data_IF_836982523623
#
_entry.id   IF_836982523623
#
_cell.length_a   1.000
_cell.length_b   1.000
_cell.length_c   1.000
_cell.angle_alpha   90.00
_cell.angle_beta   90.00
_cell.angle_gamma   90.00
#
_symmetry.space_group_name_H-M   'P 1'
#
loop_
_entity.id
_entity.type
_entity.pdbx_description
1 polymer ?
#
# COMPACT_ATOMS: atom_id res chain seq x y z
N UNK A 1 8.81 -24.74 -29.00
CA UNK A 1 8.47 -23.70 -28.76
C UNK A 1 8.93 -23.38 -26.95
N UNK A 2 9.66 -21.82 -27.01
CA UNK A 2 9.47 -21.64 -25.79
C UNK A 2 8.73 -20.74 -25.32
N UNK A 3 7.77 -20.63 -24.26
CA UNK A 3 6.77 -20.04 -23.71
C UNK A 3 8.10 -18.87 -23.46
N UNK A 4 7.44 -17.39 -23.70
CA UNK A 4 7.32 -15.92 -23.18
C UNK A 4 7.44 -15.93 -21.65
N UNK A 5 8.10 -16.32 -21.26
CA UNK A 5 8.36 -15.14 -19.88
C UNK A 5 7.95 -13.64 -19.71
N UNK A 6 6.68 -13.42 -19.91
CA UNK A 6 6.43 -12.17 -19.82
C UNK A 6 6.92 -11.67 -18.44
N UNK A 7 8.09 -11.21 -18.38
CA UNK A 7 8.53 -10.06 -17.60
C UNK A 7 7.80 -9.00 -17.92
N UNK A 8 6.45 -8.74 -16.99
CA UNK A 8 6.13 -7.74 -16.36
C UNK A 8 7.08 -6.14 -15.86
N UNK A 9 7.15 -5.64 -16.65
CA UNK A 9 8.07 -4.73 -15.34
C UNK A 9 7.89 -4.58 -13.85
N UNK A 10 8.41 -4.79 -13.08
CA UNK A 10 8.20 -4.43 -11.97
C UNK A 10 8.09 -2.93 -11.58
N UNK A 11 6.78 -2.47 -12.02
CA UNK A 11 6.72 -0.63 -12.11
C UNK A 11 7.51 -0.58 -10.61
N UNK A 12 8.56 0.48 -11.12
CA UNK A 12 9.30 0.84 -10.08
C UNK A 12 8.37 2.04 -9.14
N UNK A 13 8.10 1.83 -7.80
CA UNK A 13 7.75 2.49 -7.21
C UNK A 13 8.76 3.78 -6.34
N UNK A 14 8.44 4.26 -7.33
CA UNK A 14 9.34 5.92 -6.70
C UNK A 14 9.51 5.61 -5.21
N UNK A 15 10.84 6.27 -4.59
CA UNK A 15 11.32 6.37 -3.74
C UNK A 15 10.59 7.11 -2.63
N UNK A 16 9.75 8.62 -3.19
CA UNK A 16 8.90 9.26 -2.65
C UNK A 16 7.39 8.64 -2.27
N UNK A 17 6.89 7.52 -3.28
CA UNK A 17 6.11 7.60 -3.68
C UNK A 17 5.96 5.84 -2.18
N UNK A 18 7.04 5.21 -2.15
CA UNK A 18 7.16 4.36 -1.03
C UNK A 18 7.26 5.36 0.31
N UNK A 19 7.94 6.58 0.10
CA UNK A 19 7.73 7.22 1.59
C UNK A 19 6.43 7.57 1.53
N UNK A 20 5.44 7.90 0.93
CA UNK A 20 4.24 8.20 1.50
C UNK A 20 3.38 6.86 1.78
N UNK A 21 3.31 5.95 1.04
CA UNK A 21 2.75 4.89 1.66
C UNK A 21 3.44 4.40 2.92
N UNK A 22 4.20 4.22 3.00
CA UNK A 22 4.82 3.93 4.64
C UNK A 22 4.34 4.91 5.87
N UNK A 23 4.55 6.35 4.92
CA UNK A 23 3.73 7.09 6.23
C UNK A 23 2.39 6.92 6.45
N UNK A 24 1.17 7.25 5.92
CA UNK A 24 -0.15 6.61 5.89
C UNK A 24 -0.38 4.87 6.53
N UNK A 25 0.56 4.18 6.06
CA UNK A 25 0.84 2.93 6.75
C UNK A 25 1.03 3.17 8.48
N UNK A 26 1.94 4.06 8.72
CA UNK A 26 2.94 3.94 10.24
C UNK A 26 1.72 4.96 10.55
N UNK A 27 1.01 6.12 10.61
CA UNK A 27 0.26 6.60 10.92
C UNK A 27 -1.22 6.01 11.30
N UNK A 28 -2.05 5.41 10.36
CA UNK A 28 -3.02 4.30 10.47
C UNK A 28 -2.57 3.45 11.18
N UNK A 29 -1.74 2.38 11.52
CA UNK A 29 -1.14 1.75 12.48
C UNK A 29 -1.26 2.23 13.72
N UNK A 30 -0.97 3.07 13.48
CA UNK A 30 -0.61 3.50 15.55
C UNK A 30 -1.76 4.55 15.84
N UNK A 31 -2.97 5.15 14.79
CA UNK A 31 -4.18 5.25 15.10
C UNK A 31 -5.11 4.20 15.87
N UNK A 32 -5.10 3.07 15.04
CA UNK A 32 -5.65 2.01 15.59
C UNK A 32 -4.87 1.30 16.69
N UNK A 33 -3.65 1.68 17.49
CA UNK A 33 -2.76 0.80 18.63
C UNK A 33 -2.27 -0.69 18.17
N UNK A 34 -2.33 -0.74 16.36
CA UNK A 34 -1.69 -1.91 16.37
C UNK A 34 0.03 -1.78 15.63
N UNK A 35 1.00 -2.59 15.55
CA UNK A 35 2.30 -2.51 14.92
C UNK A 35 2.21 -2.93 13.73
N UNK A 36 3.13 -2.28 12.57
CA UNK A 36 2.75 -2.63 11.15
C UNK A 36 3.45 -4.85 10.94
N UNK A 37 3.36 -5.26 11.69
CA UNK A 37 4.18 -6.76 11.74
C UNK A 37 2.93 -7.42 12.32
N UNK A 38 2.22 -6.99 13.11
CA UNK A 38 0.33 -7.07 13.16
C UNK A 38 -0.38 -7.67 11.87
N UNK A 39 -1.17 -8.81 12.31
CA UNK A 39 -1.78 -9.05 10.78
C UNK A 39 -2.57 -7.71 10.41
N UNK A 40 -3.40 -7.27 10.92
CA UNK A 40 -4.16 -6.33 10.73
C UNK A 40 -3.16 -5.11 10.28
N UNK A 41 -1.59 -4.71 10.56
CA UNK A 41 -0.95 -4.28 10.02
C UNK A 41 -0.67 -4.51 8.40
N UNK A 42 -0.46 -5.92 8.13
CA UNK A 42 -0.15 -6.55 7.12
C UNK A 42 -1.28 -6.04 6.28
N UNK A 43 -2.64 -6.38 6.89
CA UNK A 43 -3.70 -5.89 5.93
C UNK A 43 -4.09 -4.45 5.34
N UNK A 44 -3.19 -3.58 5.89
CA UNK A 44 -3.49 -2.25 5.77
C UNK A 44 -2.07 -1.63 4.83
N UNK A 45 -1.25 -2.39 4.71
CA UNK A 45 0.12 -2.83 3.70
C UNK A 45 -0.48 -2.74 2.60
N UNK A 46 -1.30 -4.46 2.70
CA UNK A 46 -1.78 -4.92 1.18
C UNK A 46 -2.88 -3.78 1.07
N UNK A 47 -3.58 -3.33 1.37
CA UNK A 47 -4.80 -2.28 0.80
C UNK A 47 -4.09 -0.93 0.26
N UNK A 48 -3.10 -0.57 0.72
CA UNK A 48 -2.14 0.76 -0.05
C UNK A 48 -1.38 0.53 -0.78
N UNK A 49 -0.93 -1.06 -0.66
CA UNK A 49 -0.27 -1.54 -2.05
C UNK A 49 -0.83 -1.32 -3.29
N UNK A 50 -2.25 -2.13 -3.00
CA UNK A 50 -2.93 -2.74 -4.08
C UNK A 50 -3.73 -1.09 -4.65
N UNK A 51 -4.45 -0.55 -3.92
CA UNK A 51 -4.63 1.21 -4.24
C UNK A 51 -4.23 1.71 -4.89
N UNK A 52 -2.52 1.81 -4.38
CA UNK A 52 -1.54 2.56 -5.48
C UNK A 52 -1.10 2.16 -6.80
N UNK A 53 -0.92 0.62 -6.90
CA UNK A 53 -0.78 -0.07 -8.15
C UNK A 53 -2.14 0.03 -9.05
N UNK A 54 -3.43 0.37 -8.82
CA UNK A 54 -4.49 0.47 -9.02
C UNK A 54 -4.78 1.93 -9.92
N UNK A 55 -3.61 2.92 -9.17
CA UNK A 55 -3.38 4.32 -9.96
C UNK A 55 -4.60 5.82 -8.74
N UNK A 56 -4.06 5.00 -7.40
CA UNK A 56 -4.59 5.94 -6.62
C UNK A 56 -3.59 6.26 -5.83
N UNK A 57 -2.91 7.42 -6.28
CA UNK A 57 -1.17 7.84 -6.30
C UNK A 57 -1.18 9.06 -4.73
N UNK A 58 -2.32 9.47 -4.68
CA UNK A 58 -2.76 10.21 -3.73
C UNK A 58 -2.54 10.26 -2.67
N UNK A 59 -1.72 10.85 -1.69
CA UNK A 59 -1.82 10.30 -0.01
C UNK A 59 -3.09 10.49 0.58
N UNK A 60 -3.70 11.49 0.38
CA UNK A 60 -5.58 11.51 0.81
C UNK A 60 -6.09 10.72 0.59
N UNK A 61 -6.44 10.42 -0.16
CA UNK A 61 -7.31 9.49 -1.32
C UNK A 61 -6.71 7.84 -0.35
N UNK A 62 -5.31 7.42 -0.43
CA UNK A 62 -5.05 6.35 0.61
C UNK A 62 -5.35 6.01 2.07
N UNK A 63 -5.61 7.59 2.59
CA UNK A 63 -5.95 7.38 4.04
C UNK A 63 -7.48 7.26 3.75
N UNK A 64 -8.45 7.93 3.48
CA UNK A 64 -10.25 7.94 2.95
C UNK A 64 -10.13 6.39 2.84
N UNK A 65 -9.53 5.65 1.73
CA UNK A 65 -9.76 4.53 1.41
C UNK A 65 -9.29 3.38 2.36
N UNK A 66 -8.10 3.37 3.29
CA UNK A 66 -7.85 2.53 4.08
C UNK A 66 -8.82 2.66 5.38
N UNK A 67 -9.34 4.22 6.20
CA UNK A 67 -10.15 4.44 7.03
C UNK A 67 -11.60 3.46 6.34
N UNK A 68 -12.21 3.67 5.28
CA UNK A 68 -13.08 3.09 4.95
C UNK A 68 -13.70 1.56 4.24
N UNK A 69 -12.04 1.10 4.14
CA UNK A 69 -12.30 -0.36 4.13
C UNK A 69 -11.68 -0.64 5.56
N UNK A 70 -11.21 -0.74 6.72
CA UNK A 70 -10.65 -0.84 8.19
C UNK A 70 -11.33 -0.66 9.29
N UNK A 71 -11.95 0.16 9.25
CA UNK A 71 -12.80 0.69 10.35
C UNK A 71 -14.23 0.05 10.25
#
# INVERSE_FOLDING_TARGET
MRAAQENLPHEYIGDQSLSMMRRVLVEECARREVGPDHSMGKDLAAVIMNAFQSGMTEEAELVVLVRNLCD
#
